data_IF_380806066288
#
_entry.id   IF_380806066288
#
_cell.length_a   1.000
_cell.length_b   1.000
_cell.length_c   1.000
_cell.angle_alpha   90.00
_cell.angle_beta   90.00
_cell.angle_gamma   90.00
#
_symmetry.space_group_name_H-M   'P 1'
#
loop_
_entity.id
_entity.type
_entity.pdbx_description
1 polymer ?
#
# COMPACT_ATOMS: atom_id res chain seq x y z
N UNK A 1 10.39 21.08 -15.76
CA UNK A 1 9.40 20.12 -14.61
C UNK A 1 9.96 19.05 -14.33
N UNK A 2 10.70 18.97 -13.18
CA UNK A 2 11.82 18.12 -12.71
C UNK A 2 10.78 16.25 -13.34
N UNK A 3 11.41 15.77 -13.50
CA UNK A 3 10.96 14.35 -13.43
C UNK A 3 11.20 14.14 -12.29
N UNK A 4 10.32 13.63 -10.87
CA UNK A 4 10.28 13.12 -9.99
C UNK A 4 10.93 11.40 -10.41
N UNK A 5 12.18 11.31 -9.96
CA UNK A 5 12.62 9.77 -9.91
C UNK A 5 11.56 9.37 -8.81
N UNK A 6 11.10 7.70 -9.73
CA UNK A 6 9.60 6.83 -9.35
C UNK A 6 10.60 6.31 -8.10
N UNK A 7 9.70 6.38 -6.56
CA UNK A 7 10.27 5.84 -5.67
C UNK A 7 9.53 4.61 -5.49
N UNK A 8 10.45 3.12 -5.18
CA UNK A 8 9.47 2.28 -5.17
C UNK A 8 9.20 1.36 -3.37
N UNK A 9 8.29 1.19 -2.87
CA UNK A 9 7.72 0.38 -1.50
C UNK A 9 8.02 -0.81 -1.58
N UNK A 10 8.07 -1.62 -0.84
CA UNK A 10 8.08 -3.22 -0.54
C UNK A 10 7.19 -3.32 1.13
N UNK A 11 6.18 -3.43 1.61
CA UNK A 11 5.52 -3.82 2.73
C UNK A 11 6.10 -5.04 2.91
N UNK A 12 5.72 -5.61 4.16
CA UNK A 12 5.36 -6.77 4.72
C UNK A 12 4.98 -6.96 5.90
N UNK A 13 4.02 -7.63 6.38
CA UNK A 13 3.01 -7.53 7.10
C UNK A 13 2.28 -9.06 8.07
N UNK A 14 2.43 -9.13 9.22
CA UNK A 14 1.67 -10.42 10.07
C UNK A 14 0.78 -10.52 9.47
N UNK A 15 0.37 -11.90 9.02
CA UNK A 15 -0.82 -12.79 9.05
C UNK A 15 -2.04 -13.09 9.76
N UNK A 16 -0.98 -13.14 11.33
CA UNK A 16 -1.09 -14.26 11.93
C UNK A 16 -3.07 -13.87 12.68
N UNK A 17 -4.01 -14.50 12.55
CA UNK A 17 -5.16 -13.80 13.32
C UNK A 17 -5.39 -13.70 14.90
N UNK A 18 -4.68 -14.13 15.91
CA UNK A 18 -4.11 -13.95 16.99
C UNK A 18 -3.58 -12.56 17.32
N UNK A 19 -3.36 -11.96 16.66
CA UNK A 19 -2.47 -10.69 16.81
C UNK A 19 -3.09 -9.63 15.61
N UNK A 20 -2.87 -8.18 16.54
CA UNK A 20 -3.52 -7.30 15.44
C UNK A 20 -2.37 -7.19 14.39
N UNK A 21 -2.61 -6.70 12.80
CA UNK A 21 -1.77 -7.08 12.05
C UNK A 21 -0.97 -5.89 12.32
N UNK A 22 0.25 -6.58 12.33
CA UNK A 22 1.73 -5.47 12.33
C UNK A 22 3.06 -5.37 11.08
N UNK A 23 3.38 -4.62 11.20
CA UNK A 23 4.63 -4.74 10.16
C UNK A 23 5.92 -5.35 10.45
N UNK A 24 6.05 -6.22 9.33
CA UNK A 24 7.22 -7.15 10.33
C UNK A 24 8.32 -6.67 9.20
N UNK A 25 8.12 -5.71 7.81
CA UNK A 25 9.07 -4.87 7.25
C UNK A 25 8.99 -4.32 6.27
N UNK A 26 9.73 -3.22 6.02
CA UNK A 26 9.61 -2.22 4.89
C UNK A 26 10.99 -1.93 4.25
N UNK A 27 10.90 -1.78 3.02
CA UNK A 27 11.69 -1.17 1.92
C UNK A 27 11.54 -0.32 1.04
N UNK A 28 12.48 0.57 0.71
CA UNK A 28 12.10 1.89 0.22
C UNK A 28 13.76 2.53 -0.60
N UNK A 29 13.00 2.79 -2.07
CA UNK A 29 14.44 3.34 -3.38
C UNK A 29 13.71 4.30 -3.80
N UNK A 30 14.48 5.46 -3.64
CA UNK A 30 13.67 7.11 -4.25
C UNK A 30 13.93 8.13 -2.98
N UNK A 31 13.56 9.23 -3.67
CA UNK A 31 13.60 10.29 -2.54
C UNK A 31 13.26 10.03 -1.17
N UNK A 32 13.28 10.78 -0.42
CA UNK A 32 13.10 10.48 1.15
C UNK A 32 13.07 8.46 1.88
N UNK A 33 13.42 8.42 1.22
CA UNK A 33 13.66 6.61 1.66
C UNK A 33 14.26 6.00 2.82
N UNK A 34 15.37 7.19 3.49
CA UNK A 34 15.67 6.88 4.60
C UNK A 34 15.08 7.53 5.43
N UNK A 35 13.94 8.53 5.63
CA UNK A 35 12.78 8.88 6.67
C UNK A 35 12.08 8.28 6.51
N UNK A 36 11.37 7.23 5.32
CA UNK A 36 10.39 6.90 5.25
C UNK A 36 10.39 5.34 6.36
N UNK A 37 11.85 4.88 6.03
CA UNK A 37 12.67 3.51 6.50
C UNK A 37 12.68 3.66 7.96
N UNK A 38 13.30 5.10 8.90
CA UNK A 38 13.46 5.13 10.22
C UNK A 38 11.75 5.21 10.62
N UNK A 39 11.17 5.65 10.18
CA UNK A 39 9.13 5.88 10.38
C UNK A 39 9.04 4.58 10.48
N UNK A 40 9.40 3.58 9.85
CA UNK A 40 8.78 1.66 9.55
C UNK A 40 9.18 1.33 11.08
N UNK A 41 10.68 1.32 11.01
CA UNK A 41 11.66 1.11 12.07
C UNK A 41 10.63 1.68 13.49
N UNK A 42 10.58 2.15 13.72
CA UNK A 42 9.76 3.49 14.79
C UNK A 42 8.58 2.31 14.82
N UNK A 43 7.73 1.97 13.98
CA UNK A 43 6.41 1.42 14.22
C UNK A 43 6.57 -0.14 14.43
N UNK A 44 7.54 -0.75 13.72
CA UNK A 44 8.50 -1.77 14.47
C UNK A 44 9.01 -1.77 15.61
N UNK A 45 9.49 -1.36 16.11
CA UNK A 45 10.22 -1.37 17.46
C UNK A 45 9.34 -0.89 18.71
N UNK A 46 8.45 -0.12 18.57
CA UNK A 46 7.27 0.05 19.09
C UNK A 46 5.94 -0.81 19.35
N UNK A 47 5.63 -1.99 18.36
CA UNK A 47 5.20 -2.85 18.33
C UNK A 47 3.66 -2.23 17.75
N UNK A 48 3.82 -1.32 17.08
CA UNK A 48 2.62 -0.43 16.89
C UNK A 48 2.12 -1.21 15.60
N UNK A 49 0.39 -1.27 15.83
CA UNK A 49 -0.37 -2.03 14.53
C UNK A 49 -0.40 -1.14 13.63
N UNK A 50 -0.02 -1.92 12.27
CA UNK A 50 -0.28 -1.41 10.88
C UNK A 50 -1.50 -0.44 10.86
N UNK A 51 -2.20 -0.62 11.68
CA UNK A 51 -3.47 0.46 11.55
C UNK A 51 -3.20 2.00 12.29
N UNK A 52 -2.36 2.02 12.80
CA UNK A 52 -1.08 3.58 12.56
C UNK A 52 -1.09 4.16 11.68
N UNK A 53 -0.62 3.33 10.58
CA UNK A 53 0.09 3.92 9.17
C UNK A 53 -1.04 4.53 8.77
N UNK A 54 -1.98 3.46 8.53
CA UNK A 54 -3.16 3.40 7.38
C UNK A 54 -3.90 4.38 8.25
N UNK A 55 -4.24 5.20 9.01
CA UNK A 55 -4.85 6.26 9.73
C UNK A 55 -4.14 7.40 10.30
N UNK A 56 -2.71 7.81 9.74
CA UNK A 56 -1.87 8.92 9.87
C UNK A 56 -2.28 10.08 8.84
N UNK A 57 -2.26 10.63 9.28
CA UNK A 57 -2.76 12.22 9.27
C UNK A 57 -1.45 12.73 8.03
N UNK A 58 -1.64 12.62 6.77
CA UNK A 58 -0.21 13.27 6.02
C UNK A 58 -1.05 14.53 5.20
N UNK A 59 0.27 15.34 5.20
CA UNK A 59 -0.10 16.68 4.63
C UNK A 59 -0.54 16.06 3.01
N UNK A 60 -1.06 17.24 2.87
CA UNK A 60 -1.09 16.80 1.44
C UNK A 60 -0.73 18.19 0.51
N UNK A 61 0.17 17.83 -0.70
CA UNK A 61 0.75 16.56 -1.40
C UNK A 61 2.06 16.02 -0.66
N UNK A 62 1.83 15.02 0.02
CA UNK A 62 3.51 14.55 0.10
C UNK A 62 4.02 13.15 -0.54
N UNK A 63 5.03 12.91 -0.31
CA UNK A 63 5.56 11.32 -0.61
C UNK A 63 5.36 10.49 0.25
N UNK A 64 5.32 10.47 1.99
CA UNK A 64 4.42 10.16 2.66
C UNK A 64 3.06 9.66 2.32
N UNK A 65 2.68 10.08 1.39
CA UNK A 65 0.84 9.30 1.43
C UNK A 65 0.88 8.24 0.82
N UNK A 66 1.77 7.60 -0.20
CA UNK A 66 2.05 6.54 -0.77
C UNK A 66 2.45 5.66 0.53
N UNK A 67 3.08 5.50 1.45
CA UNK A 67 3.28 5.21 2.42
C UNK A 67 2.54 4.69 3.63
N UNK A 68 1.42 5.75 3.89
CA UNK A 68 -0.19 5.11 4.14
C UNK A 68 -0.66 4.59 3.18
N UNK A 69 -0.92 4.51 1.69
CA UNK A 69 -1.80 4.02 0.89
C UNK A 69 -1.10 2.38 0.21
N UNK A 70 0.18 2.48 1.14
CA UNK A 70 0.82 0.74 0.79
C UNK A 70 0.33 0.30 2.36
N UNK A 71 0.19 0.77 3.38
CA UNK A 71 -0.04 0.06 4.63
C UNK A 71 -1.42 -0.34 4.32
N UNK A 72 -2.86 0.44 3.97
CA UNK A 72 -3.99 0.25 3.41
C UNK A 72 -4.08 -0.95 2.31
N UNK A 73 -3.08 -0.34 1.22
CA UNK A 73 -2.77 -2.01 0.10
C UNK A 73 -2.99 -3.24 0.96
N UNK A 74 -1.75 -3.54 2.10
CA UNK A 74 -1.78 -5.11 2.94
C UNK A 74 -3.21 -5.14 3.57
N UNK A 75 -3.96 -3.69 3.98
CA UNK A 75 -4.84 -4.55 4.98
C UNK A 75 -6.29 -4.38 4.14
N UNK A 76 -5.81 -4.85 2.96
CA UNK A 76 -7.50 -4.47 2.19
C UNK A 76 -7.99 -3.56 1.82
N UNK A 77 -7.73 -2.52 2.39
CA UNK A 77 -8.47 -1.29 2.51
C UNK A 77 -7.95 0.36 1.87
N UNK A 78 -7.31 -0.29 0.77
CA UNK A 78 -6.67 1.13 -0.64
C UNK A 78 -7.57 1.84 -0.46
N UNK A 79 -7.91 3.29 -0.96
CA UNK A 79 -8.52 3.93 -1.55
C UNK A 79 -7.95 4.54 -2.75
N UNK A 80 -6.90 4.37 -3.29
CA UNK A 80 -6.19 4.73 -4.31
C UNK A 80 -6.31 3.44 -5.28
N UNK A 81 -6.94 3.99 -6.52
CA UNK A 81 -6.95 2.25 -7.82
C UNK A 81 -5.57 2.48 -8.69
N UNK A 82 -4.55 1.87 -8.30
CA UNK A 82 -3.37 1.92 -9.56
C UNK A 82 -3.47 1.59 -10.67
N UNK A 83 -4.53 0.84 -11.16
CA UNK A 83 -5.43 0.84 -11.84
C UNK A 83 -5.78 1.86 -12.93
N UNK A 84 -6.02 2.82 -12.29
CA UNK A 84 -6.91 4.21 -12.86
C UNK A 84 -5.59 5.02 -13.18
N UNK A 85 -4.86 5.11 -12.64
CA UNK A 85 -4.01 6.43 -12.95
C UNK A 85 -2.65 5.88 -13.13
N UNK A 86 -1.92 6.91 -14.19
CA UNK A 86 -0.94 6.95 -15.05
C UNK A 86 0.44 6.84 -14.54
N UNK A 87 0.61 7.39 -13.35
CA UNK A 87 1.29 7.88 -12.26
C UNK A 87 1.74 6.70 -11.30
N UNK A 88 0.88 5.92 -11.04
CA UNK A 88 1.41 4.70 -9.69
C UNK A 88 0.89 3.15 -10.73
N UNK A 89 1.71 2.18 -9.99
CA UNK A 89 0.96 0.89 -10.57
C UNK A 89 1.91 0.38 -9.87
N UNK A 90 1.26 -0.82 -9.73
CA UNK A 90 1.48 -1.98 -8.54
C UNK A 90 2.06 -3.05 -9.56
N UNK A 91 3.15 -3.82 -9.19
CA UNK A 91 3.80 -4.31 -9.98
C UNK A 91 3.41 -5.84 -9.92
N UNK A 92 3.65 -6.28 -8.44
CA UNK A 92 2.76 -7.49 -7.66
C UNK A 92 2.46 -7.26 -6.66
N UNK A 93 0.88 -7.92 -6.05
CA UNK A 93 -0.05 -7.98 -4.95
C UNK A 93 -0.24 -9.02 -4.67
N UNK A 94 -0.05 -10.01 -3.44
CA UNK A 94 0.19 -11.07 -2.89
C UNK A 94 -1.08 -10.86 -1.73
N UNK A 95 -2.52 -11.52 -2.33
CA UNK A 95 -3.96 -11.24 -1.42
C UNK A 95 -3.11 -11.93 0.00
N UNK A 96 -3.80 -11.94 1.19
CA UNK A 96 -4.00 -12.24 2.56
C UNK A 96 -4.08 -13.96 2.26
N UNK A 97 -5.79 -14.20 1.84
CA UNK A 97 -5.99 -15.44 1.71
C UNK A 97 -6.47 -15.66 0.13
N UNK A 98 -7.20 -17.17 -0.01
CA UNK A 98 -7.58 -17.32 -0.98
C UNK A 98 -8.84 -16.13 -1.84
N UNK A 99 -9.10 -14.84 -1.28
CA UNK A 99 -9.58 -13.50 -2.26
C UNK A 99 -9.69 -14.02 -3.74
N UNK A 100 -10.58 -13.90 -4.35
CA UNK A 100 -10.41 -13.81 -5.80
C UNK A 100 -10.01 -12.72 -6.71
N UNK A 101 -8.58 -12.42 -6.56
CA UNK A 101 -8.69 -11.24 -6.79
C UNK A 101 -8.72 -11.13 -8.66
N UNK A 102 -9.93 -10.52 -8.67
CA UNK A 102 -10.34 -9.62 -10.17
C UNK A 102 -9.09 -9.26 -10.76
N UNK A 103 -9.32 -9.81 -12.06
CA UNK A 103 -7.86 -9.67 -13.08
C UNK A 103 -8.29 -8.42 -14.45
N UNK A 104 -7.57 -7.27 -14.53
CA UNK A 104 -7.73 -6.49 -15.39
C UNK A 104 -7.00 -6.68 -16.49
N UNK A 105 -7.41 -6.05 -18.24
CA UNK A 105 -6.50 -6.06 -19.15
C UNK A 105 -6.39 -4.98 -19.62
N UNK A 106 -5.13 -3.84 -19.41
CA UNK A 106 -4.89 -3.09 -19.23
C UNK A 106 -3.82 -2.27 -20.21
N UNK A 107 -3.98 -2.04 -21.09
CA UNK A 107 -2.94 -1.60 -22.15
C UNK A 107 -2.05 -3.48 -22.93
N UNK A 108 -3.13 -4.09 -23.24
CA UNK A 108 -2.73 -5.69 -23.66
C UNK A 108 -1.67 -6.56 -22.14
N UNK A 109 -1.90 -5.63 -21.15
CA UNK A 109 -1.63 -6.55 -19.74
C UNK A 109 -2.30 -7.14 -18.92
N UNK A 110 -2.13 -8.18 -18.35
CA UNK A 110 -3.14 -8.57 -17.36
C UNK A 110 -2.32 -9.09 -16.48
N UNK A 111 -3.26 -7.96 -14.83
CA UNK A 111 -2.82 -7.59 -13.84
C UNK A 111 -3.67 -7.97 -13.08
N UNK A 112 -3.51 -8.36 -11.80
CA UNK A 112 -4.33 -8.53 -10.50
C UNK A 112 -4.78 -7.12 -10.41
N UNK A 113 -5.82 -6.77 -9.66
CA UNK A 113 -6.68 -5.96 -9.41
C UNK A 113 -5.92 -5.68 -7.66
N UNK A 114 -5.86 -4.62 -7.21
CA UNK A 114 -5.48 -4.28 -5.88
C UNK A 114 -6.67 -4.33 -5.04
N UNK A 115 -7.10 -4.76 -4.10
CA UNK A 115 -8.61 -4.30 -3.37
C UNK A 115 -8.67 -3.01 -3.46
N UNK A 116 -10.02 -2.32 -3.26
CA UNK A 116 -9.70 -0.76 -3.10
C UNK A 116 -11.03 -0.50 -2.76
N UNK A 117 -11.24 0.31 -1.33
CA UNK A 117 -12.88 0.56 -1.00
C UNK A 117 -13.33 0.84 -2.06
N UNK A 118 -15.16 -0.10 -2.21
CA UNK A 118 -15.93 0.27 -3.05
C UNK A 118 -16.52 -0.68 -4.14
N UNK A 119 -15.81 -2.18 -3.26
CA UNK A 119 -16.66 -3.38 -4.00
C UNK A 119 -17.82 -3.98 -3.33
N UNK A 120 -17.76 -3.30 -1.94
CA UNK A 120 -18.83 -3.81 -1.33
C UNK A 120 -20.06 -2.49 -1.59
N UNK A 121 -21.49 -3.00 -1.75
CA UNK A 121 -22.56 -2.04 -2.26
C UNK A 121 -22.77 -1.10 -2.57
N UNK A 122 -22.69 -0.80 -4.08
CA UNK A 122 -24.13 -0.65 -4.43
C UNK A 122 -24.78 -1.16 -5.11
N UNK A 123 -25.81 -1.81 -4.85
CA UNK A 123 -26.95 -1.89 -5.63
C UNK A 123 -27.68 -0.91 -6.18
N UNK A 124 -27.47 -0.75 -7.88
CA UNK A 124 -28.28 0.15 -8.74
C UNK A 124 -29.58 0.26 -8.93
#
# INVERSE_FOLDING_TARGET
MKFLNPVAYKFTASDDPNVPETLLGMRAAGEDASAIIEAASLVISNKLPLSVLENLLHPHPAITEAVQECARMVSGRSINKPHVFSSCYVRSFIPRHEEEVERVEIGGLTRDLVPSYGVEDYEL
#
